data_IF_702943510872
#
_entry.id   IF_702943510872
#
_cell.length_a   1.000
_cell.length_b   1.000
_cell.length_c   1.000
_cell.angle_alpha   90.00
_cell.angle_beta   90.00
_cell.angle_gamma   90.00
#
_symmetry.space_group_name_H-M   'P 1'
#
loop_
_entity.id
_entity.type
_entity.pdbx_description
1 polymer ?
#
# COMPACT_ATOMS: atom_id res chain seq x y z
N UNK A 1 12.53 -3.98 -1.08
CA UNK A 1 12.45 -2.81 -0.82
C UNK A 1 12.53 -2.96 0.95
N UNK A 2 13.54 -1.86 1.47
CA UNK A 2 14.29 -2.73 2.83
C UNK A 2 13.59 -2.78 4.20
N UNK A 3 13.37 -3.46 5.00
CA UNK A 3 12.72 -3.18 6.17
C UNK A 3 11.99 -2.11 6.98
N UNK A 4 13.31 -1.07 6.27
CA UNK A 4 13.21 0.41 7.02
C UNK A 4 11.95 1.09 6.61
N UNK A 5 11.65 1.17 5.26
CA UNK A 5 10.37 1.72 4.97
C UNK A 5 9.17 1.28 5.42
N UNK A 6 9.53 -0.12 5.68
CA UNK A 6 7.98 -0.74 5.95
C UNK A 6 7.30 -0.46 7.53
N UNK A 7 9.04 -0.60 8.17
CA UNK A 7 8.96 -0.11 9.56
C UNK A 7 8.66 1.28 10.04
N UNK A 8 8.91 2.22 9.21
CA UNK A 8 8.39 3.59 9.40
C UNK A 8 6.96 3.96 9.06
N UNK A 9 6.55 3.44 7.94
CA UNK A 9 4.68 3.17 7.97
C UNK A 9 4.19 2.54 9.15
N UNK A 10 5.01 1.30 9.86
CA UNK A 10 4.04 1.07 10.85
C UNK A 10 4.22 1.61 11.93
N UNK A 11 5.70 2.17 12.30
CA UNK A 11 5.33 3.20 13.61
C UNK A 11 4.44 4.40 13.42
N UNK A 12 4.27 5.14 12.15
CA UNK A 12 3.26 6.29 12.06
C UNK A 12 1.84 5.35 12.10
N UNK A 13 1.48 4.21 12.06
CA UNK A 13 0.40 3.80 12.28
C UNK A 13 0.13 3.23 13.46
N UNK A 14 1.08 2.84 14.44
CA UNK A 14 0.54 2.29 16.02
C UNK A 14 0.41 3.33 17.03
N UNK A 15 0.87 4.74 16.35
CA UNK A 15 0.23 6.36 17.37
C UNK A 15 -1.03 6.53 16.90
N UNK A 16 -1.78 6.03 15.89
CA UNK A 16 -3.03 6.60 15.09
C UNK A 16 -4.61 5.76 16.14
N UNK A 17 -4.10 5.23 16.94
CA UNK A 17 -5.46 4.24 17.79
C UNK A 17 -5.89 5.54 18.69
N UNK A 18 -6.45 6.49 18.00
CA UNK A 18 -6.74 7.56 19.14
C UNK A 18 -7.84 8.82 18.63
N UNK A 19 -8.31 8.94 17.47
CA UNK A 19 -9.37 9.66 17.12
C UNK A 19 -9.18 11.10 16.72
N UNK A 20 -8.45 11.02 15.53
CA UNK A 20 -8.84 12.67 14.48
C UNK A 20 -8.60 11.73 13.41
N UNK A 21 -10.18 11.92 12.52
CA UNK A 21 -10.26 11.61 10.75
C UNK A 21 -9.13 11.97 9.45
N UNK A 22 -8.53 12.87 9.67
CA UNK A 22 -8.01 13.82 9.11
C UNK A 22 -6.79 13.02 9.18
N UNK A 23 -5.76 12.56 9.89
CA UNK A 23 -4.52 12.28 9.62
C UNK A 23 -4.42 10.31 9.15
N UNK A 24 -5.35 9.97 9.94
CA UNK A 24 -5.74 8.11 9.62
C UNK A 24 -5.48 8.56 8.31
N UNK A 25 -6.47 8.90 7.22
CA UNK A 25 -6.82 8.91 5.97
C UNK A 25 -5.67 9.66 5.13
N UNK A 26 -5.06 10.77 5.70
CA UNK A 26 -3.98 10.97 4.88
C UNK A 26 -2.71 9.67 5.12
N UNK A 27 -2.01 8.99 5.87
CA UNK A 27 -1.43 7.88 5.63
C UNK A 27 -2.01 6.46 4.93
N UNK A 28 -2.85 6.37 5.33
CA UNK A 28 -4.14 5.61 4.20
C UNK A 28 -3.95 5.73 2.99
N UNK A 29 -4.17 7.05 2.83
CA UNK A 29 -3.31 7.95 0.96
C UNK A 29 -2.07 7.26 0.27
N UNK A 30 -0.97 7.53 1.52
CA UNK A 30 0.14 7.45 1.10
C UNK A 30 0.28 5.53 1.16
N UNK A 31 -0.54 4.75 1.88
CA UNK A 31 0.42 3.70 1.59
C UNK A 31 -0.63 2.99 0.28
N UNK A 32 -1.73 3.45 0.43
CA UNK A 32 -2.02 3.37 -1.33
C UNK A 32 -1.16 3.79 -2.18
N UNK A 33 -0.52 4.82 -2.29
CA UNK A 33 0.31 5.39 -3.25
C UNK A 33 1.61 4.69 -3.43
N UNK A 34 2.01 4.19 -2.58
CA UNK A 34 3.36 3.51 -2.44
C UNK A 34 2.98 2.09 -3.08
N UNK A 35 2.07 1.66 -3.12
CA UNK A 35 1.39 -0.27 -2.92
C UNK A 35 0.90 0.24 -4.81
N UNK A 36 0.27 1.27 -5.19
CA UNK A 36 0.21 1.16 -6.62
C UNK A 36 1.34 1.58 -7.40
N UNK A 37 2.66 1.84 -6.66
CA UNK A 37 3.78 2.36 -7.66
C UNK A 37 4.38 1.13 -7.59
N UNK A 38 4.44 0.53 -6.60
CA UNK A 38 5.19 -0.83 -6.59
C UNK A 38 4.70 -1.42 -7.44
N UNK A 39 3.42 -1.88 -7.52
CA UNK A 39 2.65 -2.46 -8.78
C UNK A 39 3.26 -1.88 -9.73
N UNK A 40 2.93 -0.32 -10.23
CA UNK A 40 3.14 -0.27 -11.34
C UNK A 40 5.22 -0.31 -11.67
N UNK A 41 5.94 -0.19 -10.81
CA UNK A 41 7.32 -0.87 -11.28
C UNK A 41 7.41 -2.09 -11.77
N UNK A 42 6.83 -2.60 -10.92
CA UNK A 42 6.85 -4.62 -11.46
C UNK A 42 6.45 -4.44 -12.64
N UNK A 43 5.39 -3.78 -13.09
CA UNK A 43 4.64 -4.07 -14.50
C UNK A 43 5.33 -3.50 -15.58
N UNK A 44 6.03 -2.48 -15.26
CA UNK A 44 7.10 -2.00 -15.79
C UNK A 44 8.69 -2.86 -16.52
N UNK A 45 8.97 -4.12 -14.87
CA UNK A 45 9.83 -4.59 -14.98
C UNK A 45 9.48 -5.73 -16.37
N UNK A 46 8.56 -5.92 -16.10
CA UNK A 46 7.72 -7.08 -17.24
C UNK A 46 7.74 -6.85 -18.35
N UNK A 47 7.79 -5.38 -18.69
CA UNK A 47 7.37 -4.73 -20.35
C UNK A 47 5.75 -4.71 -20.54
N UNK A 48 5.47 -4.40 -19.26
CA UNK A 48 3.68 -3.94 -19.74
C UNK A 48 4.13 -2.85 -19.31
N UNK A 49 2.71 -1.86 -20.26
CA UNK A 49 2.51 -0.59 -20.46
C UNK A 49 1.01 -0.22 -19.70
N UNK A 50 0.23 -1.09 -18.86
CA UNK A 50 -0.78 -0.97 -18.10
C UNK A 50 -0.88 -2.45 -16.89
N UNK A 51 -1.77 -1.96 -15.87
CA UNK A 51 -2.22 -3.27 -15.25
C UNK A 51 -3.98 -2.72 -14.98
N UNK A 52 -4.47 -4.07 -15.54
CA UNK A 52 -5.85 -4.12 -15.42
C UNK A 52 -6.29 -5.01 -14.31
N UNK A 53 -7.76 -4.70 -14.56
CA UNK A 53 -8.41 -5.63 -12.82
C UNK A 53 -7.65 -5.46 -11.82
N UNK A 54 -7.04 -4.06 -11.24
CA UNK A 54 -6.47 -3.81 -10.19
C UNK A 54 -7.66 -3.92 -8.81
N UNK A 55 -6.62 -4.87 -7.39
CA UNK A 55 -7.61 -5.02 -6.77
C UNK A 55 -7.00 -4.51 -5.37
N UNK A 56 -7.73 -3.74 -4.10
CA UNK A 56 -6.84 -3.05 -3.49
C UNK A 56 -7.28 -3.43 -1.78
N UNK A 57 -6.33 -4.60 -1.27
CA UNK A 57 -7.08 -4.98 0.17
C UNK A 57 -6.21 -3.94 1.49
N UNK A 58 -7.24 -3.69 2.42
CA UNK A 58 -6.51 -3.16 3.43
C UNK A 58 -6.87 -4.08 4.47
N UNK A 59 -5.72 -4.67 5.33
CA UNK A 59 -5.77 -5.95 6.07
C UNK A 59 -5.23 -4.95 7.87
N UNK A 60 -6.00 -5.19 8.54
CA UNK A 60 -5.28 -4.82 10.27
C UNK A 60 -4.73 -6.07 10.71
N UNK A 61 -3.49 -5.84 10.85
CA UNK A 61 -2.48 -7.05 11.49
C UNK A 61 -1.87 -6.41 12.94
N UNK A 62 -2.00 -7.66 13.71
CA UNK A 62 -1.18 -7.65 14.99
C UNK A 62 -2.33 -7.90 16.21
N UNK A 63 -2.43 -8.37 17.05
CA UNK A 63 -2.98 -8.74 18.32
C UNK A 63 -3.89 -7.60 18.73
N UNK A 64 -2.99 -6.26 18.72
CA UNK A 64 -3.36 -5.10 19.63
C UNK A 64 -4.02 -4.16 18.19
N UNK A 65 -4.15 -4.82 16.78
CA UNK A 65 -5.09 -3.75 15.77
C UNK A 65 -3.90 -2.43 15.49
N UNK A 66 -2.57 -2.86 16.13
CA UNK A 66 -1.72 -1.54 15.63
C UNK A 66 -0.95 -1.39 14.62
N UNK A 67 -1.13 -2.70 13.48
CA UNK A 67 -0.54 -2.43 11.90
C UNK A 67 -1.92 -2.18 11.30
N UNK A 68 -1.59 -1.53 10.28
CA UNK A 68 -2.08 -1.79 8.68
C UNK A 68 -1.76 -1.71 7.97
N UNK A 69 -1.63 -2.78 6.84
CA UNK A 69 -1.26 -3.23 5.80
C UNK A 69 -1.82 -2.77 4.14
N UNK A 70 -1.55 -2.55 3.49
CA UNK A 70 -2.15 -1.91 1.95
C UNK A 70 -1.92 -2.75 1.04
N UNK A 71 -2.38 -4.09 0.63
CA UNK A 71 -1.98 -4.74 -0.46
C UNK A 71 -2.52 -4.19 -1.89
N UNK A 72 -1.84 -4.35 -3.26
CA UNK A 72 -2.20 -3.86 -4.58
C UNK A 72 -1.73 -5.12 -5.40
N UNK A 73 -2.78 -5.79 -6.20
CA UNK A 73 -3.08 -6.68 -6.85
C UNK A 73 -3.23 -6.50 -8.59
N UNK A 74 -3.11 -7.21 -9.44
CA UNK A 74 -3.63 -6.87 -10.99
C UNK A 74 -2.87 -7.82 -11.81
N UNK A 75 -3.21 -7.55 -13.29
CA UNK A 75 -2.83 -8.22 -13.98
C UNK A 75 -1.88 -7.25 -15.26
N UNK A 76 -0.67 -7.37 -14.94
CA UNK A 76 0.06 -6.53 -16.34
C UNK A 76 -0.23 -7.09 -17.45
N UNK A 77 -0.55 -6.08 -18.29
CA UNK A 77 -0.45 -5.99 -20.30
C UNK A 77 -0.37 -5.54 -20.94
N UNK A 78 0.47 -5.63 -21.92
CA UNK A 78 0.93 -5.00 -23.12
C UNK A 78 -0.73 -4.68 -24.40
N UNK A 79 -1.09 -2.96 -23.86
CA UNK A 79 -2.30 -2.74 -25.21
C UNK A 79 -1.54 -1.66 -26.04
N UNK A 80 -1.90 -2.31 -27.19
CA UNK A 80 -1.34 -1.69 -28.75
C UNK A 80 -2.53 -0.55 -29.02
#
# INVERSE_FOLDING_TARGET
MGANVFKDMFAGIRDFVGGRSGTYEKELEKAREYALQELQNKAIELGANAVVGIDIDYEVLGKDNGMLMVSASGTAVTIR
#
